data_IF_742779507813
#
_entry.id   IF_742779507813
#
_cell.length_a   1.000
_cell.length_b   1.000
_cell.length_c   1.000
_cell.angle_alpha   90.00
_cell.angle_beta   90.00
_cell.angle_gamma   90.00
#
_symmetry.space_group_name_H-M   'P 1'
#
loop_
_entity.id
_entity.type
_entity.pdbx_description
1 polymer ?
#
# COMPACT_ATOMS: atom_id res chain seq x y z
N UNK A 1 -9.36 -4.14 -2.86
CA UNK A 1 -8.55 -5.15 -1.81
C UNK A 1 -9.18 -6.73 -1.60
N UNK A 2 -8.75 -7.61 -1.91
CA UNK A 2 -8.95 -8.97 -1.80
C UNK A 2 -7.86 -9.35 -0.56
N UNK A 3 -8.44 -10.76 0.73
CA UNK A 3 -7.64 -10.76 1.68
C UNK A 3 -8.34 -11.58 2.60
N UNK A 4 -8.01 -11.80 3.62
CA UNK A 4 -8.95 -12.77 5.05
C UNK A 4 -7.90 -12.53 5.96
N UNK A 5 -8.78 -12.79 7.07
CA UNK A 5 -8.10 -13.22 8.84
C UNK A 5 -9.19 -12.57 9.28
N UNK A 6 -8.49 -13.11 10.98
CA UNK A 6 -10.14 -12.86 12.18
C UNK A 6 -9.14 -11.47 12.11
N UNK A 7 -10.48 -10.48 13.08
CA UNK A 7 -10.60 -9.76 13.67
C UNK A 7 -11.64 -9.91 14.59
N UNK A 8 -11.18 -9.49 15.88
CA UNK A 8 -11.93 -9.44 16.91
C UNK A 8 -12.49 -7.55 17.61
N UNK A 9 -13.59 -7.44 17.80
CA UNK A 9 -14.13 -6.01 18.26
C UNK A 9 -14.87 -6.31 19.05
N UNK A 10 -14.59 -5.49 20.24
CA UNK A 10 -14.77 -5.81 21.70
C UNK A 10 -15.11 -4.07 22.18
N UNK A 11 -16.76 -3.66 22.28
CA UNK A 11 -17.02 -2.40 23.08
C UNK A 11 -17.26 -2.99 24.92
N UNK A 12 -16.55 -1.58 25.65
CA UNK A 12 -16.78 -2.04 26.69
C UNK A 12 -17.50 -0.29 27.50
N UNK A 13 -18.74 -0.36 28.37
CA UNK A 13 -19.34 0.62 28.60
C UNK A 13 -18.70 1.75 29.11
N UNK A 14 -17.39 1.49 29.54
CA UNK A 14 -16.39 2.52 29.91
C UNK A 14 -15.04 2.75 29.30
N UNK A 15 -14.90 2.05 27.96
CA UNK A 15 -13.94 1.93 27.17
C UNK A 15 -13.89 2.13 26.14
N UNK A 16 -13.07 3.16 25.29
CA UNK A 16 -13.02 3.45 23.68
C UNK A 16 -13.29 1.94 23.39
N UNK A 17 -13.77 1.39 22.01
CA UNK A 17 -13.97 0.21 21.62
C UNK A 17 -12.58 -0.62 20.71
N UNK A 18 -11.96 -1.21 21.39
CA UNK A 18 -11.23 -2.42 21.19
C UNK A 18 -11.00 -3.03 20.24
N UNK A 19 -10.07 -3.25 19.11
CA UNK A 19 -10.07 -4.41 17.70
C UNK A 19 -8.53 -4.68 17.87
N UNK A 20 -8.19 -6.57 17.78
CA UNK A 20 -7.45 -7.01 17.43
C UNK A 20 -7.81 -8.18 16.58
N UNK A 21 -6.66 -9.13 16.10
CA UNK A 21 -6.43 -9.24 15.39
C UNK A 21 -5.69 -8.82 13.82
N UNK A 22 -5.38 -9.62 12.74
CA UNK A 22 -4.98 -9.43 11.85
C UNK A 22 -5.92 -9.83 10.18
N UNK A 23 -5.38 -8.98 9.00
CA UNK A 23 -6.23 -8.94 7.72
C UNK A 23 -4.79 -9.04 7.12
N UNK A 24 -4.87 -10.29 6.12
CA UNK A 24 -3.84 -10.40 5.56
C UNK A 24 -4.64 -9.87 3.92
N UNK A 25 -3.61 -9.64 3.18
CA UNK A 25 -4.15 -8.74 1.70
C UNK A 25 -3.24 -10.12 0.87
N UNK A 26 -4.21 -10.19 -0.33
CA UNK A 26 -3.40 -11.17 -0.79
C UNK A 26 -3.63 -10.66 -2.38
N UNK A 27 -4.45 -9.94 -2.80
CA UNK A 27 -4.76 -9.27 -4.03
C UNK A 27 -5.11 -7.69 -3.81
N UNK A 28 -4.74 -6.67 -4.37
CA UNK A 28 -5.79 -5.33 -4.67
C UNK A 28 -4.01 -4.46 -4.65
N UNK A 29 -4.67 -3.19 -4.98
CA UNK A 29 -3.88 -2.01 -5.49
C UNK A 29 -4.55 -0.70 -4.37
N UNK A 30 -3.12 0.36 -4.53
CA UNK A 30 -3.36 1.45 -3.83
C UNK A 30 -2.61 2.70 -5.04
N UNK A 31 -3.64 3.10 -4.66
CA UNK A 31 -3.49 4.67 -5.97
C UNK A 31 -2.56 5.89 -5.26
N UNK A 32 -1.85 6.31 -5.76
CA UNK A 32 -0.85 7.22 -5.68
C UNK A 32 -0.65 8.15 -6.20
N UNK A 33 -1.59 10.01 -5.92
CA UNK A 33 -1.27 10.75 -7.25
C UNK A 33 -0.23 11.70 -6.61
N UNK A 34 1.41 11.69 -6.72
CA UNK A 34 2.41 12.50 -6.52
C UNK A 34 1.91 14.10 -6.95
N UNK A 35 1.93 14.95 -6.54
CA UNK A 35 2.11 16.12 -7.04
C UNK A 35 2.80 16.43 -8.09
N UNK A 36 1.67 17.31 -8.79
CA UNK A 36 1.94 17.76 -10.23
C UNK A 36 2.39 15.92 -11.50
N UNK A 37 1.70 15.68 -10.56
CA UNK A 37 2.13 13.98 -11.55
C UNK A 37 0.80 12.97 -11.99
N UNK A 38 0.64 12.49 -12.79
CA UNK A 38 -0.10 11.53 -13.09
C UNK A 38 -0.13 10.27 -11.62
N UNK A 39 -1.59 9.75 -11.85
CA UNK A 39 -1.38 8.85 -10.89
C UNK A 39 -0.93 7.70 -11.47
N UNK A 40 -0.49 6.79 -10.15
CA UNK A 40 0.52 5.91 -10.00
C UNK A 40 -0.26 4.47 -9.60
N UNK A 41 -0.38 3.24 -9.78
CA UNK A 41 -0.83 2.01 -9.69
C UNK A 41 -0.38 1.27 -8.89
N UNK A 42 0.45 0.88 -7.09
CA UNK A 42 0.93 0.13 -7.10
C UNK A 42 0.03 -1.10 -6.65
N UNK A 43 0.55 -2.54 -7.25
CA UNK A 43 -0.18 -3.78 -6.73
C UNK A 43 0.33 -4.32 -5.32
N UNK A 44 -0.43 -4.79 -4.50
CA UNK A 44 0.27 -5.09 -2.97
C UNK A 44 1.04 -6.78 -3.64
N UNK A 45 1.62 -6.91 -2.84
CA UNK A 45 2.46 -8.15 -2.70
C UNK A 45 1.74 -8.65 -1.65
N UNK A 46 1.69 -10.50 -2.21
CA UNK A 46 0.87 -11.45 -1.28
C UNK A 46 1.47 -11.30 0.31
N UNK A 47 0.82 -11.39 1.32
CA UNK A 47 1.43 -11.18 2.46
C UNK A 47 1.66 -9.95 3.52
N UNK A 48 1.62 -8.61 2.62
CA UNK A 48 0.96 -7.69 3.35
C UNK A 48 -0.03 -7.84 4.54
N UNK A 49 -0.26 -6.81 5.39
CA UNK A 49 -0.84 -7.18 6.25
C UNK A 49 -0.97 -5.82 7.10
N UNK A 50 -2.43 -6.10 7.61
CA UNK A 50 -2.60 -4.78 8.78
C UNK A 50 -3.04 -5.51 10.54
N UNK A 51 -2.29 -5.44 11.14
CA UNK A 51 -2.67 -6.24 12.38
C UNK A 51 -3.03 -5.04 13.24
N UNK A 52 -4.27 -5.33 14.12
CA UNK A 52 -4.76 -4.32 15.26
C UNK A 52 -4.17 -4.92 16.76
N UNK A 53 -4.09 -4.28 17.53
CA UNK A 53 -3.20 -5.01 18.97
C UNK A 53 -4.21 -3.97 20.17
N UNK A 54 -5.34 -3.53 19.86
CA UNK A 54 -6.69 -2.88 20.51
C UNK A 54 -6.81 -1.77 20.01
N UNK A 55 -5.70 -0.87 20.24
CA UNK A 55 -6.13 1.01 19.35
C UNK A 55 -6.52 0.50 17.87
N UNK A 56 -7.95 0.70 17.78
CA UNK A 56 -8.25 0.81 16.28
C UNK A 56 -7.78 1.79 15.49
N UNK A 57 -7.58 3.00 15.79
CA UNK A 57 -6.74 3.73 15.13
C UNK A 57 -5.51 4.33 14.80
N UNK A 58 -4.55 2.68 15.52
CA UNK A 58 -2.80 2.64 15.54
C UNK A 58 -3.07 0.90 15.59
N UNK A 59 -3.37 0.58 14.29
CA UNK A 59 -2.72 -0.71 14.24
C UNK A 59 -1.59 -0.58 13.31
N UNK A 60 -1.06 -2.01 13.64
CA UNK A 60 0.43 -2.11 12.86
C UNK A 60 0.42 -2.60 11.39
N UNK A 61 1.25 -1.72 10.52
CA UNK A 61 1.39 -1.82 9.11
C UNK A 61 2.28 -2.95 8.53
N UNK A 62 2.22 -3.93 8.03
CA UNK A 62 3.42 -4.37 7.51
C UNK A 62 2.87 -4.10 5.40
N UNK A 63 2.94 -3.38 4.91
CA UNK A 63 2.76 -3.60 3.48
C UNK A 63 3.42 -2.92 2.35
N UNK A 64 3.63 -3.94 1.41
CA UNK A 64 4.35 -3.86 0.25
C UNK A 64 3.47 -4.26 -1.14
N UNK A 65 4.12 -3.10 -1.57
CA UNK A 65 3.40 -2.82 -3.22
C UNK A 65 4.36 -2.45 -4.22
N UNK A 66 4.17 -2.69 -5.31
CA UNK A 66 4.61 -2.61 -6.64
C UNK A 66 3.79 -2.00 -7.58
N UNK A 67 5.01 -1.09 -8.41
CA UNK A 67 4.88 -0.22 -9.92
C UNK A 67 5.54 -0.92 -10.40
N UNK A 68 5.01 -1.62 -11.78
CA UNK A 68 5.72 -1.87 -12.74
C UNK A 68 6.10 -0.72 -13.98
N UNK A 69 7.76 -0.26 -14.04
CA UNK A 69 7.17 0.88 -14.84
C UNK A 69 8.93 0.05 -15.50
N UNK A 70 8.69 1.08 -17.34
CA UNK A 70 9.59 0.88 -18.29
C UNK A 70 10.28 1.82 -18.44
N UNK A 71 11.64 1.68 -18.49
CA UNK A 71 12.34 2.70 -18.87
C UNK A 71 13.47 2.81 -20.24
N UNK A 72 13.99 3.51 -21.21
CA UNK A 72 15.71 3.06 -21.88
C UNK A 72 16.50 3.40 -20.99
N UNK A 73 17.44 2.55 -20.62
CA UNK A 73 18.37 2.25 -20.60
C UNK A 73 19.42 1.97 -21.64
N UNK A 74 20.47 3.15 -21.47
CA UNK A 74 21.70 3.26 -22.05
C UNK A 74 23.13 2.90 -21.11
N UNK A 75 23.81 1.69 -21.45
CA UNK A 75 25.42 1.64 -20.90
C UNK A 75 26.29 2.37 -21.98
N UNK A 76 26.98 1.99 -21.61
CA UNK A 76 28.28 2.77 -22.66
C UNK A 76 28.58 1.82 -22.60
N UNK A 77 28.80 2.18 -24.60
CA UNK A 77 29.34 1.52 -25.82
C UNK A 77 28.00 0.44 -26.22
N UNK A 78 26.42 0.57 -25.64
CA UNK A 78 25.50 -0.24 -25.95
C UNK A 78 24.31 0.41 -26.78
N UNK A 79 23.56 -0.07 -27.29
CA UNK A 79 22.25 0.51 -27.81
C UNK A 79 21.18 0.75 -26.65
N UNK A 80 20.37 1.64 -26.62
CA UNK A 80 19.59 1.99 -26.05
C UNK A 80 18.30 0.82 -26.14
N UNK A 81 18.28 0.38 -24.78
CA UNK A 81 17.30 -0.47 -24.04
C UNK A 81 15.98 -0.64 -23.23
N UNK A 82 14.83 -1.12 -23.74
CA UNK A 82 14.08 -0.99 -22.52
C UNK A 82 13.72 -1.85 -21.90
N UNK A 83 13.88 -1.77 -20.50
CA UNK A 83 13.77 -2.38 -19.31
C UNK A 83 12.93 -2.17 -18.54
N UNK A 84 12.24 -3.53 -18.00
CA UNK A 84 10.72 -3.72 -17.05
C UNK A 84 11.86 -3.51 -15.13
N UNK A 85 11.30 -2.25 -14.51
CA UNK A 85 11.70 -1.87 -13.53
C UNK A 85 10.52 -2.27 -12.16
N UNK A 86 10.88 -2.75 -11.13
CA UNK A 86 9.83 -3.15 -10.12
C UNK A 86 10.14 -2.32 -9.00
N UNK A 87 9.23 -1.08 -8.93
CA UNK A 87 9.35 0.19 -8.11
C UNK A 87 8.33 -0.40 -7.05
N UNK A 88 9.26 -0.82 -5.70
CA UNK A 88 8.40 -1.38 -4.37
C UNK A 88 8.59 -0.52 -3.31
N UNK A 89 7.05 -0.01 -2.70
CA UNK A 89 6.76 0.86 -1.98
C UNK A 89 6.67 -0.12 -0.59
N UNK A 90 7.43 0.34 0.98
CA UNK A 90 7.85 -0.97 1.48
C UNK A 90 6.58 0.10 2.81
N UNK A 91 5.71 -0.06 3.49
CA UNK A 91 5.33 0.69 4.99
C UNK A 91 5.37 -0.59 5.84
N UNK A 92 5.79 0.02 6.78
CA UNK A 92 5.99 -0.66 8.22
C UNK A 92 5.40 -0.04 9.43
N UNK A 93 5.56 -0.80 10.23
CA UNK A 93 5.55 -0.03 12.14
C UNK A 93 4.39 0.02 12.29
N UNK A 94 3.69 0.92 13.36
CA UNK A 94 2.24 1.47 13.58
C UNK A 94 1.91 2.29 12.31
N UNK A 95 0.33 2.83 12.34
CA UNK A 95 -0.18 4.12 11.91
C UNK A 95 0.64 5.35 11.94
N UNK A 96 0.25 5.59 13.06
CA UNK A 96 1.28 6.68 13.89
C UNK A 96 2.63 7.05 13.81
N UNK A 97 3.35 5.87 13.29
CA UNK A 97 4.69 6.00 12.94
C UNK A 97 5.03 5.40 12.01
N UNK A 98 4.36 5.42 10.73
CA UNK A 98 4.94 4.42 9.86
C UNK A 98 6.09 5.07 9.43
N UNK A 99 7.21 3.60 8.81
CA UNK A 99 8.06 3.84 8.31
C UNK A 99 7.61 3.85 6.66
N UNK A 100 8.01 4.48 5.43
CA UNK A 100 8.17 3.98 4.31
C UNK A 100 9.39 3.79 3.80
N UNK A 101 9.59 3.03 2.92
CA UNK A 101 10.76 2.89 1.95
C UNK A 101 10.52 2.25 0.51
N UNK A 102 11.44 3.06 0.16
CA UNK A 102 10.90 2.52 -1.59
C UNK A 102 12.21 1.86 -2.14
N UNK A 103 12.01 0.77 -2.73
CA UNK A 103 13.19 -0.20 -2.97
C UNK A 103 13.18 -0.07 -5.20
N UNK A 104 14.33 -0.80 -5.38
CA UNK A 104 13.97 -0.87 -7.00
C UNK A 104 14.68 -2.00 -7.30
N UNK A 105 14.08 -2.79 -8.37
CA UNK A 105 14.42 -4.18 -8.94
C UNK A 105 14.48 -4.07 -10.47
N UNK A 106 15.00 -5.13 -11.12
CA UNK A 106 14.25 -5.70 -12.64
C UNK A 106 14.35 -6.94 -12.55
N UNK A 107 13.26 -7.79 -12.51
CA UNK A 107 13.62 -8.89 -13.74
C UNK A 107 13.95 -9.28 -14.94
N UNK A 108 14.07 -8.51 -15.67
CA UNK A 108 14.20 -9.09 -16.92
C UNK A 108 15.53 -8.88 -17.33
N UNK A 109 16.88 -7.98 -16.68
CA UNK A 109 17.95 -7.53 -17.01
C UNK A 109 18.97 -8.45 -15.59
N UNK A 110 19.54 -9.19 -15.92
CA UNK A 110 20.83 -9.54 -14.99
C UNK A 110 21.91 -8.61 -14.90
N UNK A 111 22.56 -8.09 -15.76
CA UNK A 111 23.27 -6.99 -15.87
C UNK A 111 22.98 -5.54 -14.42
N UNK A 112 21.39 -4.98 -15.33
CA UNK A 112 20.73 -4.00 -14.15
C UNK A 112 21.02 -4.68 -12.62
N UNK A 113 20.00 -6.15 -12.55
CA UNK A 113 19.77 -6.47 -11.58
C UNK A 113 21.07 -6.59 -10.05
N UNK A 114 22.13 -7.05 -11.04
CA UNK A 114 23.43 -7.07 -10.58
C UNK A 114 23.42 -5.50 -9.77
N UNK A 115 23.72 -4.70 -10.90
CA UNK A 115 24.16 -3.77 -10.51
C UNK A 115 23.18 -2.31 -9.46
N UNK A 116 22.15 -3.05 -9.60
CA UNK A 116 21.25 -2.83 -8.60
C UNK A 116 21.64 -3.39 -6.81
N UNK A 117 21.55 -4.35 -6.89
CA UNK A 117 22.06 -5.40 -5.90
C UNK A 117 23.51 -4.74 -5.59
N UNK A 118 24.49 -4.20 -5.94
CA UNK A 118 25.52 -3.51 -5.69
C UNK A 118 25.48 -2.28 -4.91
N UNK A 119 24.11 -1.40 -5.38
CA UNK A 119 23.63 -0.46 -4.35
C UNK A 119 23.79 -0.76 -3.20
N UNK A 120 23.90 0.35 -2.08
CA UNK A 120 23.06 0.54 -0.96
C UNK A 120 21.89 0.93 -1.18
N UNK A 121 20.71 0.57 -0.45
CA UNK A 121 19.18 0.80 -0.20
C UNK A 121 18.64 1.91 0.00
N UNK A 122 19.51 2.91 0.27
CA UNK A 122 19.46 4.55 -0.06
C UNK A 122 19.46 4.83 -1.58
N UNK A 123 20.55 4.18 -1.86
CA UNK A 123 20.83 4.53 -3.59
C UNK A 123 19.53 3.73 -4.49
N UNK A 124 19.22 2.71 -3.74
CA UNK A 124 18.29 2.36 -4.82
C UNK A 124 16.92 3.02 -4.49
N UNK A 125 16.58 3.26 -3.50
CA UNK A 125 15.80 4.42 -3.00
C UNK A 125 15.62 5.21 -3.64
N UNK A 126 16.69 6.37 -3.92
CA UNK A 126 16.89 7.65 -4.83
C UNK A 126 16.88 7.13 -6.51
N UNK A 127 16.69 6.12 -6.73
CA UNK A 127 16.83 5.22 -8.14
C UNK A 127 15.29 4.93 -8.61
N UNK A 128 14.78 4.39 -7.40
CA UNK A 128 13.04 4.25 -7.54
C UNK A 128 12.54 5.58 -7.56
N UNK A 129 12.68 6.54 -6.91
CA UNK A 129 12.16 7.68 -6.80
C UNK A 129 12.35 8.47 -7.97
N UNK A 130 13.42 8.33 -8.84
CA UNK A 130 13.50 8.94 -9.80
C UNK A 130 12.78 7.83 -10.91
N UNK A 131 13.03 6.73 -11.04
CA UNK A 131 11.98 6.19 -12.14
C UNK A 131 10.55 6.39 -12.09
N UNK A 132 9.76 6.64 -10.84
CA UNK A 132 8.54 7.18 -10.04
C UNK A 132 8.57 8.26 -10.59
N UNK A 133 9.17 9.32 -10.70
CA UNK A 133 8.98 10.78 -10.90
C UNK A 133 9.14 10.78 -12.80
N UNK A 134 10.28 10.52 -13.12
CA UNK A 134 10.55 10.73 -14.35
C UNK A 134 11.21 9.95 -15.13
N UNK A 135 10.70 8.30 -15.12
CA UNK A 135 10.56 7.24 -15.68
C UNK A 135 12.20 6.90 -16.03
N UNK A 136 12.96 7.41 -15.15
CA UNK A 136 14.62 7.69 -15.37
C UNK A 136 15.08 6.88 -14.80
N UNK A 137 16.52 5.58 -15.35
CA UNK A 137 17.25 4.97 -14.20
C UNK A 137 18.75 5.57 -14.69
N UNK A 138 19.26 6.01 -13.74
CA UNK A 138 20.72 6.74 -13.54
C UNK A 138 22.04 5.80 -13.81
N UNK A 139 21.83 4.93 -13.11
CA UNK A 139 22.97 3.98 -12.92
C UNK A 139 23.99 4.08 -11.84
N UNK A 140 24.51 3.06 -11.07
CA UNK A 140 25.27 3.60 -10.03
C UNK A 140 26.21 4.28 -10.04
N UNK A 141 26.94 5.10 -10.71
CA UNK A 141 27.80 6.44 -11.15
C UNK A 141 27.15 7.97 -11.05
N UNK A 142 25.63 8.06 -11.30
CA UNK A 142 24.76 9.54 -11.52
C UNK A 142 24.56 9.23 -9.64
N UNK A 143 25.47 10.63 -9.24
CA UNK A 143 25.21 11.23 -8.28
C UNK A 143 23.80 11.77 -8.74
N UNK A 144 22.81 11.81 -7.61
CA UNK A 144 21.54 12.15 -7.76
C UNK A 144 21.73 13.50 -8.11
N UNK A 145 21.27 14.74 -9.27
CA UNK A 145 21.48 15.91 -9.65
C UNK A 145 22.17 16.31 -8.66
N UNK A 146 23.17 16.91 -7.87
CA UNK A 146 23.28 17.66 -6.44
C UNK A 146 22.36 18.89 -6.12
N UNK A 147 21.45 19.15 -7.45
CA UNK A 147 20.08 20.13 -7.12
C UNK A 147 19.37 19.65 -6.48
N UNK A 148 19.12 18.00 -5.89
CA UNK A 148 18.43 17.56 -5.09
C UNK A 148 18.74 17.15 -3.80
N UNK A 149 19.42 17.82 -2.98
CA UNK A 149 19.81 17.23 -2.00
C UNK A 149 18.98 17.11 -1.07
N UNK A 150 18.41 16.30 -0.54
CA UNK A 150 16.97 15.94 0.12
C UNK A 150 15.92 15.41 -0.63
N UNK A 151 15.78 14.17 -1.14
CA UNK A 151 14.58 13.40 -1.94
C UNK A 151 13.53 14.47 -1.48
N UNK A 152 12.47 15.67 -2.50
CA UNK A 152 11.95 15.93 -2.48
C UNK A 152 10.67 15.18 -1.66
N UNK A 153 10.48 14.04 -2.61
CA UNK A 153 9.38 12.88 -2.31
C UNK A 153 9.61 12.46 -1.30
N UNK A 154 10.73 11.90 -0.47
CA UNK A 154 11.37 11.77 0.61
C UNK A 154 10.52 12.43 1.59
N UNK A 155 11.46 13.97 1.44
CA UNK A 155 11.00 14.92 2.28
C UNK A 155 9.72 15.29 2.36
N UNK A 156 9.16 14.98 1.62
CA UNK A 156 7.71 15.16 1.41
C UNK A 156 7.01 14.45 1.89
N UNK A 157 7.17 12.79 1.87
CA UNK A 157 6.65 11.83 2.49
C UNK A 157 6.88 12.28 4.13
N UNK A 158 7.84 12.38 4.31
CA UNK A 158 8.30 12.07 5.88
C UNK A 158 7.68 13.64 6.34
N UNK A 159 7.89 14.26 5.62
CA UNK A 159 6.90 15.75 6.49
C UNK A 159 5.38 16.12 6.45
N UNK A 160 5.23 14.99 5.80
CA UNK A 160 3.30 14.59 5.53
C UNK A 160 3.24 13.60 6.47
N UNK A 161 3.87 12.89 6.44
CA UNK A 161 3.43 11.24 7.41
C UNK A 161 3.54 12.14 8.58
N UNK A 162 4.90 12.95 9.22
CA UNK A 162 5.02 13.68 10.49
C UNK A 162 3.49 15.16 10.95
N UNK A 163 3.40 15.11 9.85
CA UNK A 163 2.34 16.88 10.07
C UNK A 163 1.17 16.01 10.27
N UNK A 164 0.77 14.82 8.90
CA UNK A 164 -0.67 14.38 8.91
C UNK A 164 -0.99 13.65 10.79
N UNK A 165 0.36 12.35 11.54
CA UNK A 165 0.31 12.39 12.41
C UNK A 165 -0.30 13.08 13.82
N UNK A 166 0.33 14.75 13.72
CA UNK A 166 0.31 15.56 14.37
C UNK A 166 -1.35 16.03 14.55
N UNK A 167 -1.84 16.32 13.18
CA UNK A 167 -2.91 16.74 12.90
C UNK A 167 -4.38 16.23 12.69
N UNK A 168 -4.28 14.89 12.10
CA UNK A 168 -5.14 13.98 11.40
C UNK A 168 -5.96 12.71 12.48
N UNK A 169 -5.68 12.70 13.25
CA UNK A 169 -6.30 11.16 14.31
C UNK A 169 -8.06 11.38 13.83
N UNK A 170 -8.53 12.31 13.28
CA UNK A 170 -10.06 12.64 13.59
C UNK A 170 -10.53 11.81 12.39
N UNK A 171 -10.61 11.63 11.02
CA UNK A 171 -11.22 11.00 10.32
C UNK A 171 -10.95 9.55 9.28
N UNK A 172 -11.47 9.00 10.33
CA UNK A 172 -11.73 8.07 9.26
C UNK A 172 -13.25 6.99 9.23
N UNK A 173 -13.60 7.11 8.09
CA UNK A 173 -14.92 7.19 7.51
C UNK A 173 -15.22 5.18 7.68
N UNK A 174 -15.97 5.09 8.37
CA UNK A 174 -16.54 3.83 8.53
C UNK A 174 -17.78 3.48 8.40
N UNK A 175 -18.11 2.97 7.40
CA UNK A 175 -19.38 2.33 7.12
C UNK A 175 -19.72 0.98 7.25
N UNK A 176 -20.62 0.11 7.87
CA UNK A 176 -21.29 -0.94 7.72
C UNK A 176 -22.89 -1.03 7.07
N UNK A 177 -22.66 -2.34 5.98
CA UNK A 177 -23.99 -2.26 5.88
C UNK A 177 -24.34 -3.83 6.26
N UNK A 178 -25.73 -4.00 6.89
CA UNK A 178 -26.51 -5.42 6.67
C UNK A 178 -27.20 -5.45 5.90
N UNK A 179 -27.20 -6.63 4.82
CA UNK A 179 -28.38 -6.75 3.77
C UNK A 179 -29.20 -7.99 4.55
N UNK A 180 -30.10 -8.50 4.39
CA UNK A 180 -30.80 -9.48 4.65
C UNK A 180 -31.54 -9.70 3.81
N UNK A 181 -31.04 -10.93 3.11
CA UNK A 181 -32.08 -11.56 1.46
C UNK A 181 -32.49 -13.08 2.15
N UNK A 182 -33.83 -13.31 1.10
CA UNK A 182 -34.18 -14.61 1.56
C UNK A 182 -33.21 -15.49 0.24
N UNK A 183 -32.94 -16.55 0.24
CA UNK A 183 -32.26 -17.55 -0.20
C UNK A 183 -33.68 -18.66 -0.20
N UNK A 184 -33.73 -19.52 -1.72
CA UNK A 184 -34.58 -20.64 -1.87
C UNK A 184 -33.63 -21.10 -2.91
N UNK A 185 -33.59 -22.76 -1.93
CA UNK A 185 -32.67 -23.63 -2.70
C UNK A 185 -33.53 -24.79 -2.41
N UNK A 186 -33.98 -25.31 -3.22
CA UNK A 186 -34.94 -27.13 -3.15
C UNK A 186 -35.99 -26.33 -2.68
N UNK A 187 -37.13 -25.50 -3.24
CA UNK A 187 -37.88 -25.60 -1.90
C UNK A 187 -38.22 -24.73 -1.03
N UNK A 188 -36.99 -24.72 -0.25
CA UNK A 188 -37.17 -24.53 1.19
C UNK A 188 -35.92 -22.87 1.32
N UNK A 189 -37.05 -22.02 1.76
CA UNK A 189 -36.53 -20.57 2.03
C UNK A 189 -35.63 -20.39 3.07
N UNK A 190 -34.41 -19.70 2.99
CA UNK A 190 -33.99 -19.73 4.15
C UNK A 190 -33.22 -18.01 4.39
N UNK A 191 -33.25 -17.63 5.63
CA UNK A 191 -32.74 -16.20 5.45
C UNK A 191 -31.25 -16.04 5.73
N UNK A 192 -31.17 -15.56 4.53
CA UNK A 192 -29.22 -14.94 4.64
C UNK A 192 -28.75 -13.91 4.94
N UNK A 193 -27.97 -13.50 5.88
CA UNK A 193 -27.19 -12.06 6.35
C UNK A 193 -26.16 -12.09 6.23
N UNK A 194 -26.13 -10.50 5.03
CA UNK A 194 -24.16 -10.20 4.45
C UNK A 194 -24.05 -9.34 5.31
N UNK A 195 -22.96 -8.87 5.77
CA UNK A 195 -22.34 -8.03 6.56
C UNK A 195 -21.43 -7.86 5.48
N UNK A 196 -21.43 -6.24 5.64
CA UNK A 196 -20.65 -5.52 4.71
C UNK A 196 -19.83 -4.45 5.81
N UNK A 197 -18.31 -3.99 5.78
CA UNK A 197 -17.59 -3.36 6.22
C UNK A 197 -16.72 -2.82 5.11
N UNK A 198 -16.92 -0.92 5.54
CA UNK A 198 -15.85 -0.35 4.97
C UNK A 198 -15.09 0.49 5.33
N UNK A 199 -13.66 0.51 5.88
CA UNK A 199 -13.32 1.70 7.05
C UNK A 199 -12.22 2.21 5.41
N UNK A 200 -12.61 3.79 5.53
CA UNK A 200 -11.24 4.26 4.73
C UNK A 200 -11.14 5.77 5.54
N UNK A 201 -9.80 5.92 4.75
CA UNK A 201 -9.00 6.91 5.39
C UNK A 201 -8.07 7.90 4.26
N UNK A 202 -8.89 8.62 3.86
CA UNK A 202 -7.76 9.56 2.82
C UNK A 202 -7.01 10.52 3.68
N UNK A 203 -5.62 10.70 3.42
CA UNK A 203 -4.20 10.74 3.42
C UNK A 203 -3.49 11.97 2.74
N UNK A 204 -2.89 12.90 2.98
CA UNK A 204 -1.90 13.66 2.33
C UNK A 204 -3.23 14.57 1.23
N UNK A 205 -3.96 15.48 2.21
CA UNK A 205 -4.76 16.46 1.50
C UNK A 205 -5.36 15.78 0.53
N UNK A 206 -6.28 14.46 0.89
CA UNK A 206 -7.39 13.89 -0.76
C UNK A 206 -6.28 13.11 -1.84
N UNK A 207 -4.95 13.07 -1.41
CA UNK A 207 -4.17 12.76 -2.43
C UNK A 207 -3.69 11.04 -2.39
N UNK A 208 -3.83 10.48 -1.18
CA UNK A 208 -4.02 9.02 -1.28
C UNK A 208 -5.10 8.39 -0.23
N UNK A 209 -5.79 7.77 -0.66
CA UNK A 209 -6.89 6.79 -0.05
C UNK A 209 -6.79 5.36 0.48
N UNK A 210 -6.46 4.91 1.33
CA UNK A 210 -6.62 3.62 1.91
C UNK A 210 -7.98 3.09 2.16
N UNK A 211 -8.73 2.52 1.16
CA UNK A 211 -9.68 1.78 1.83
C UNK A 211 -9.87 0.22 2.47
N UNK A 212 -10.30 0.04 3.32
CA UNK A 212 -10.14 -1.59 3.63
C UNK A 212 -11.51 -1.65 4.10
N UNK A 213 -12.10 -2.88 2.72
CA UNK A 213 -13.19 -3.42 3.19
C UNK A 213 -13.43 -4.93 3.61
N UNK A 214 -14.76 -5.35 3.56
CA UNK A 214 -14.65 -6.64 3.19
C UNK A 214 -16.43 -7.25 3.40
N UNK A 215 -16.78 -8.81 2.83
CA UNK A 215 -18.05 -8.70 3.12
C UNK A 215 -18.36 -10.46 3.82
N UNK A 216 -18.92 -10.30 4.68
CA UNK A 216 -19.00 -11.41 5.08
C UNK A 216 -20.73 -12.28 5.27
N UNK A 217 -20.63 -13.11 4.73
CA UNK A 217 -22.18 -13.95 4.24
C UNK A 217 -22.11 -15.47 5.35
N UNK A 218 -23.86 -15.47 5.80
CA UNK A 218 -23.96 -16.28 6.47
C UNK A 218 -24.34 -17.92 5.84
N UNK A 219 -23.83 -17.34 4.30
CA UNK A 219 -24.46 -18.47 3.31
C UNK A 219 -23.00 -18.97 2.93
N UNK A 220 -23.42 -20.56 3.44
CA UNK A 220 -22.99 -21.80 3.40
C UNK A 220 -21.91 -21.79 1.62
N UNK A 221 -22.03 -21.49 1.13
CA UNK A 221 -22.28 -21.26 -0.51
C UNK A 221 -21.37 -19.88 -1.00
N UNK A 222 -21.47 -19.64 -0.08
CA UNK A 222 -20.50 -17.98 -0.38
C UNK A 222 -19.14 -18.09 -0.68
N UNK A 223 -18.59 -18.64 -0.50
CA UNK A 223 -16.56 -19.14 -0.36
C UNK A 223 -16.28 -19.61 -1.76
N UNK A 224 -17.32 -19.25 -3.10
CA UNK A 224 -16.61 -19.91 -4.23
C UNK A 224 -15.72 -18.31 -4.72
#
# INVERSE_FOLDING_TARGET
LQGGGTINYSLSSMEDGRMTGRYTINKGFVRYTPPLMSEKLFDFKEGSYVAFNGDIMNPTLSLSAVDNIKANVTQEGQDSRLINFDVEINVTNTLNNMNVAFDLSTPDDITIANELASMSAEQRANQAMNMLLYNVYSGPGATANSNFSGNPLYAFVESKVNSWVANNVKFVDISFGIDQYDKTTDGSTSKTTSYSYKVSKTLFDDRFKIVVGGNYSTDADADE
#
